data_IF_590104333293
#
_entry.id   IF_590104333293
#
_cell.length_a   1.000
_cell.length_b   1.000
_cell.length_c   1.000
_cell.angle_alpha   90.00
_cell.angle_beta   90.00
_cell.angle_gamma   90.00
#
_symmetry.space_group_name_H-M   'P 1'
#
loop_
_entity.id
_entity.type
_entity.pdbx_description
1 polymer ?
#
# COMPACT_ATOMS: atom_id res chain seq x y z
N UNK A 1 -6.67 -12.39 27.94
CA UNK A 1 -5.51 -13.48 27.34
C UNK A 1 -4.30 -12.51 26.85
N UNK A 2 -3.65 -13.21 26.99
CA UNK A 2 -1.94 -12.65 26.40
C UNK A 2 -1.91 -12.78 24.89
N UNK A 3 -1.39 -11.84 24.68
CA UNK A 3 -0.80 -11.74 23.03
C UNK A 3 -1.59 -11.21 21.93
N UNK A 4 -2.59 -10.77 22.67
CA UNK A 4 -3.93 -9.57 22.05
C UNK A 4 -4.13 -8.63 22.49
N UNK A 5 -3.13 -7.76 22.00
CA UNK A 5 -3.59 -6.41 22.26
C UNK A 5 -4.41 -5.69 21.27
N UNK A 6 -4.98 -4.64 21.49
CA UNK A 6 -5.75 -3.62 21.02
C UNK A 6 -5.19 -3.83 19.49
N UNK A 7 -3.66 -3.23 19.31
CA UNK A 7 -3.14 -3.11 18.32
C UNK A 7 -3.11 -4.17 17.10
N UNK A 8 -3.29 -5.02 18.26
CA UNK A 8 -3.14 -6.40 17.22
C UNK A 8 -4.16 -6.80 16.59
N UNK A 9 -5.29 -6.81 17.17
CA UNK A 9 -6.66 -6.74 17.03
C UNK A 9 -7.07 -5.85 15.74
N UNK A 10 -6.61 -4.54 16.38
CA UNK A 10 -6.56 -3.63 14.92
C UNK A 10 -5.81 -3.96 13.48
N UNK A 11 -4.46 -4.70 13.54
CA UNK A 11 -3.97 -5.01 12.62
C UNK A 11 -4.32 -6.30 11.81
N UNK A 12 -5.25 -7.19 12.69
CA UNK A 12 -5.76 -8.22 12.03
C UNK A 12 -7.21 -7.48 11.46
N UNK A 13 -7.36 -6.63 12.23
CA UNK A 13 -8.87 -5.97 11.08
C UNK A 13 -8.54 -5.17 9.95
N UNK A 14 -7.45 -4.44 9.81
CA UNK A 14 -7.07 -3.71 8.91
C UNK A 14 -6.69 -5.23 7.73
N UNK A 15 -6.12 -6.12 8.06
CA UNK A 15 -5.94 -6.72 7.18
C UNK A 15 -6.96 -7.47 6.31
N UNK A 16 -8.16 -7.82 6.98
CA UNK A 16 -8.97 -8.56 6.44
C UNK A 16 -10.12 -7.43 5.74
N UNK A 17 -9.79 -6.09 6.25
CA UNK A 17 -10.37 -4.91 5.17
C UNK A 17 -9.79 -5.21 3.73
N UNK A 18 -8.64 -5.00 4.10
CA UNK A 18 -7.53 -5.36 2.82
C UNK A 18 -8.03 -6.31 1.90
N UNK A 19 -7.82 -8.03 2.35
CA UNK A 19 -8.38 -9.18 1.49
C UNK A 19 -9.63 -9.20 0.74
N UNK A 20 -10.38 -8.46 1.80
CA UNK A 20 -11.86 -8.43 0.49
C UNK A 20 -11.79 -7.65 -0.37
N UNK A 21 -10.87 -6.82 -0.78
CA UNK A 21 -10.50 -6.02 -1.84
C UNK A 21 -9.94 -6.35 -3.44
N UNK A 22 -9.50 -7.42 -2.74
CA UNK A 22 -7.69 -7.73 -3.68
C UNK A 22 -8.83 -9.37 -4.26
N UNK A 23 -7.99 -9.30 -5.23
CA UNK A 23 -8.28 -10.65 -6.03
C UNK A 23 -7.35 -11.73 -5.23
N UNK A 24 -8.00 -13.04 -5.79
CA UNK A 24 -6.81 -14.21 -5.38
C UNK A 24 -5.47 -14.19 -6.05
N UNK A 25 -5.80 -13.67 -7.33
CA UNK A 25 -4.29 -13.63 -7.37
C UNK A 25 -3.16 -12.30 -6.95
N UNK A 26 -3.60 -11.36 -6.40
CA UNK A 26 -3.16 -10.55 -5.42
C UNK A 26 -2.78 -10.84 -4.26
N UNK A 27 -1.39 -10.73 -3.21
CA UNK A 27 -1.37 -11.14 -2.50
C UNK A 27 -0.93 -10.49 -1.16
N UNK A 28 -1.65 -9.96 -0.01
CA UNK A 28 -1.07 -9.26 0.81
C UNK A 28 -0.23 -10.28 2.00
N UNK A 29 0.84 -9.28 2.18
CA UNK A 29 2.29 -9.38 2.81
C UNK A 29 2.49 -8.14 4.36
N UNK A 30 2.22 -9.18 5.47
CA UNK A 30 2.83 -7.94 6.37
C UNK A 30 4.54 -7.95 6.17
N UNK A 31 5.04 -7.00 6.08
CA UNK A 31 6.46 -6.42 5.32
C UNK A 31 7.21 -6.61 6.42
N UNK A 32 6.40 -5.67 7.68
CA UNK A 32 7.14 -5.57 8.60
C UNK A 32 6.34 -4.34 9.73
N UNK A 33 6.47 -5.20 11.22
CA UNK A 33 5.85 -3.87 12.27
C UNK A 33 4.22 -3.29 11.52
N UNK A 34 3.69 -2.30 11.29
CA UNK A 34 2.52 -1.88 10.73
C UNK A 34 2.44 -1.85 9.14
N UNK A 35 3.51 -2.70 8.41
CA UNK A 35 3.58 -2.00 6.69
C UNK A 35 3.13 -3.56 6.20
N UNK A 36 2.00 -3.63 5.35
CA UNK A 36 1.32 -4.07 4.66
C UNK A 36 1.84 -3.78 2.70
N UNK A 37 2.22 -5.17 2.71
CA UNK A 37 2.49 -4.84 1.00
C UNK A 37 1.47 -5.45 0.19
N UNK A 38 0.69 -4.94 -0.78
CA UNK A 38 0.00 -5.91 -1.52
C UNK A 38 0.82 -6.40 -3.34
N UNK A 39 1.07 -7.58 -3.63
CA UNK A 39 1.25 -7.68 -4.90
C UNK A 39 0.47 -8.42 -5.78
N UNK A 40 0.33 -6.76 -6.86
CA UNK A 40 -0.44 -7.15 -7.76
C UNK A 40 -0.27 -7.39 -8.89
N UNK A 41 -0.39 -8.79 -9.12
CA UNK A 41 0.11 -9.38 -10.79
C UNK A 41 -0.95 -8.85 -11.52
N UNK A 42 -0.25 -9.13 -12.99
CA UNK A 42 -1.04 -8.60 -14.10
C UNK A 42 -1.96 -7.22 -13.99
N UNK A 43 -1.47 -6.52 -12.87
CA UNK A 43 -2.39 -5.55 -12.95
C UNK A 43 -1.04 -4.11 -13.46
N UNK A 44 -2.17 -3.31 -14.28
CA UNK A 44 -1.53 -1.86 -14.79
C UNK A 44 -1.27 -0.76 -13.76
N UNK A 45 -0.76 -0.18 -13.75
CA UNK A 45 -0.54 1.11 -12.73
C UNK A 45 -2.00 1.55 -12.40
N UNK A 46 -2.30 2.01 -13.53
CA UNK A 46 -4.07 2.93 -13.49
C UNK A 46 -4.49 1.66 -12.39
N UNK A 47 -4.44 0.58 -12.94
CA UNK A 47 -5.49 -0.52 -11.75
C UNK A 47 -4.90 -0.59 -10.51
N UNK A 48 -3.85 -0.38 -10.33
CA UNK A 48 -3.10 -0.09 -8.82
C UNK A 48 -3.22 1.08 -8.39
N UNK A 49 -3.65 2.13 -8.82
CA UNK A 49 -3.71 3.10 -8.33
C UNK A 49 -5.53 3.06 -8.07
N UNK A 50 -6.49 2.83 -8.76
CA UNK A 50 -7.31 2.97 -8.69
C UNK A 50 -7.84 1.83 -7.50
N UNK A 51 -7.34 0.57 -7.38
CA UNK A 51 -7.30 -0.50 -5.96
C UNK A 51 -6.79 0.30 -4.72
N UNK A 52 -5.63 1.12 -4.70
CA UNK A 52 -5.32 1.59 -3.59
C UNK A 52 -6.33 2.50 -3.26
N UNK A 53 -6.38 3.81 -4.41
CA UNK A 53 -8.10 4.41 -3.72
C UNK A 53 -9.15 4.13 -2.76
N UNK A 54 -9.53 2.77 -3.78
CA UNK A 54 -10.75 2.06 -3.62
C UNK A 54 -10.10 1.70 -1.82
N UNK A 55 -8.86 0.56 -1.72
CA UNK A 55 -8.68 0.26 -0.42
C UNK A 55 -8.83 1.28 0.89
N UNK A 56 -8.11 2.54 0.09
CA UNK A 56 -7.88 3.88 1.60
C UNK A 56 -9.61 4.75 1.88
N UNK A 57 -10.01 4.42 0.67
CA UNK A 57 -11.96 5.19 0.99
C UNK A 57 -11.89 3.58 1.96
N UNK A 58 -12.10 2.74 1.67
CA UNK A 58 -12.51 1.30 2.15
C UNK A 58 -12.09 1.45 4.19
N UNK A 59 -11.00 1.83 4.04
CA UNK A 59 -10.42 1.76 5.45
C UNK A 59 -11.07 3.21 6.17
N UNK A 60 -11.29 4.28 5.59
CA UNK A 60 -11.43 5.26 6.13
C UNK A 60 -13.12 5.57 6.14
N UNK A 61 -13.91 4.51 5.55
CA UNK A 61 -15.25 4.25 6.03
C UNK A 61 -15.66 3.18 6.83
N UNK A 62 -14.59 2.52 7.37
CA UNK A 62 -14.74 0.90 8.16
C UNK A 62 -14.76 1.62 9.48
N UNK A 63 -15.87 0.97 9.62
CA UNK A 63 -16.24 0.75 11.79
C UNK A 63 -15.29 -0.11 12.02
N UNK A 64 -14.73 0.59 13.14
CA UNK A 64 -13.68 -0.53 13.80
C UNK A 64 -14.31 -0.70 14.74
N UNK A 65 -13.50 -1.86 15.17
CA UNK A 65 -13.55 -2.55 16.72
C UNK A 65 -13.66 -1.65 17.71
N UNK A 66 -12.16 -0.84 17.65
CA UNK A 66 -11.87 0.18 19.08
C UNK A 66 -12.97 1.26 18.60
N UNK A 67 -13.94 1.25 17.66
CA UNK A 67 -15.15 2.97 18.07
C UNK A 67 -14.29 4.04 17.19
N UNK A 68 -13.05 4.43 17.15
CA UNK A 68 -12.55 4.95 16.35
C UNK A 68 -12.43 5.01 14.75
N UNK A 69 -11.92 6.27 13.88
CA UNK A 69 -11.57 6.20 13.02
C UNK A 69 -10.48 5.95 12.63
N UNK A 70 -10.08 4.97 11.59
CA UNK A 70 -8.36 5.06 10.85
C UNK A 70 -8.51 5.49 9.57
N UNK A 71 -7.27 6.12 8.94
CA UNK A 71 -7.08 6.12 7.44
C UNK A 71 -5.68 5.69 7.29
N UNK A 72 -5.52 5.02 6.24
CA UNK A 72 -4.41 4.72 6.01
C UNK A 72 -3.17 5.32 4.52
N UNK A 73 -2.04 5.31 4.41
CA UNK A 73 -1.36 6.00 3.40
C UNK A 73 -0.80 4.84 2.80
N UNK A 74 -0.46 5.04 1.49
CA UNK A 74 -0.45 4.20 0.30
C UNK A 74 0.94 4.47 -0.55
N UNK A 75 1.41 4.06 -0.63
CA UNK A 75 2.37 4.04 -1.94
C UNK A 75 2.85 3.21 -2.82
N UNK A 76 2.65 3.74 -3.95
CA UNK A 76 2.54 2.91 -4.91
C UNK A 76 3.85 2.66 -6.05
N UNK A 77 4.40 1.25 -6.37
CA UNK A 77 5.58 1.02 -7.72
C UNK A 77 5.32 -0.13 -8.47
N UNK A 78 5.60 0.68 -9.71
CA UNK A 78 5.12 -0.76 -10.73
C UNK A 78 6.71 -1.19 -10.84
N UNK A 79 6.49 -2.97 -10.58
CA UNK A 79 7.58 -3.81 -10.84
C UNK A 79 8.03 -3.78 -12.38
N UNK A 80 9.29 -3.55 -12.33
CA UNK A 80 10.01 -3.95 -14.41
C UNK A 80 10.75 -5.03 -13.81
N UNK A 81 12.52 -5.20 -13.77
CA UNK A 81 13.32 -6.57 -14.15
C UNK A 81 14.07 -6.30 -12.57
N UNK A 82 13.48 -5.60 -12.07
CA UNK A 82 14.32 -5.05 -10.38
C UNK A 82 13.62 -6.32 -9.85
N UNK A 83 14.56 -6.36 -8.67
CA UNK A 83 14.36 -7.05 -7.72
C UNK A 83 13.19 -6.60 -6.87
N UNK A 84 12.23 -7.53 -5.88
CA UNK A 84 11.24 -7.03 -5.32
C UNK A 84 11.52 -6.85 -4.47
N UNK A 85 12.71 -6.26 -3.59
CA UNK A 85 13.07 -5.53 -2.39
C UNK A 85 13.36 -4.19 -2.91
N UNK A 86 13.94 -4.34 -4.28
CA UNK A 86 14.00 -2.81 -4.88
C UNK A 86 12.62 -2.14 -5.05
N UNK A 87 11.69 -2.94 -6.01
CA UNK A 87 10.45 -2.36 -5.45
C UNK A 87 9.68 -2.42 -4.95
N UNK A 88 9.66 -2.46 -3.72
CA UNK A 88 9.54 -2.35 -1.92
C UNK A 88 9.70 -1.17 -1.94
N UNK A 89 11.54 -0.93 -1.76
CA UNK A 89 11.98 -0.07 -1.42
C UNK A 89 11.59 1.50 -2.36
N UNK A 90 11.28 1.58 -3.53
CA UNK A 90 10.64 2.57 -4.24
C UNK A 90 9.26 2.26 -3.79
N UNK A 91 8.50 1.85 -3.50
CA UNK A 91 6.95 2.06 -2.95
C UNK A 91 6.66 2.76 -1.90
N UNK A 92 7.67 2.27 -0.58
CA UNK A 92 7.96 3.05 0.13
C UNK A 92 8.82 3.84 0.67
N UNK A 93 9.40 4.55 -0.74
CA UNK A 93 9.52 5.97 -0.39
C UNK A 93 8.17 6.46 -0.91
N UNK A 94 7.28 6.79 -1.95
CA UNK A 94 6.31 6.65 -1.85
C UNK A 94 5.70 6.83 -0.90
N UNK A 95 5.51 5.48 -0.41
CA UNK A 95 4.93 6.00 0.88
C UNK A 95 5.28 7.04 1.73
N UNK A 96 6.39 7.14 2.08
CA UNK A 96 6.76 8.19 3.00
C UNK A 96 6.14 10.22 2.35
N UNK A 97 6.25 9.88 1.16
CA UNK A 97 5.93 11.04 0.56
C UNK A 97 4.33 11.55 0.73
N UNK A 98 3.66 10.31 1.06
CA UNK A 98 1.96 10.38 1.40
C UNK A 98 1.63 10.55 3.10
N UNK A 99 2.99 10.37 3.79
CA UNK A 99 2.90 10.21 5.16
C UNK A 99 3.38 11.95 5.18
N UNK A 100 4.07 12.47 4.70
CA UNK A 100 4.31 14.12 4.92
C UNK A 100 3.94 15.08 4.22
N UNK A 101 3.03 14.37 3.08
CA UNK A 101 1.94 15.68 2.88
C UNK A 101 0.55 15.51 3.22
N UNK A 102 0.34 14.59 4.44
CA UNK A 102 -0.76 14.64 5.05
C UNK A 102 -1.60 13.49 5.82
N UNK A 103 -0.83 12.57 5.11
CA UNK A 103 -1.25 11.46 5.29
C UNK A 103 -2.65 11.22 4.74
N UNK A 104 -3.59 9.74 4.94
CA UNK A 104 -4.69 9.35 4.40
C UNK A 104 -4.66 10.00 2.50
N UNK A 105 -3.97 9.49 2.20
CA UNK A 105 -3.37 9.80 0.30
C UNK A 105 -2.82 8.45 -0.29
N UNK A 106 -2.83 8.36 -1.41
CA UNK A 106 -1.59 7.42 -2.23
C UNK A 106 -0.93 8.63 -2.83
N UNK A 107 0.39 7.39 -2.80
CA UNK A 107 1.50 8.30 -3.66
C UNK A 107 2.36 7.45 -4.53
N UNK A 108 2.46 7.49 -5.76
CA UNK A 108 2.96 7.07 -7.18
C UNK A 108 4.73 6.65 -6.73
N UNK A 109 5.63 6.51 -7.00
CA UNK A 109 6.73 6.02 -7.15
C UNK A 109 7.47 5.98 -9.02
N UNK A 110 7.44 7.09 -9.69
CA UNK A 110 7.33 6.32 -10.98
C UNK A 110 9.08 6.38 -11.39
N UNK A 111 9.63 5.96 -10.20
CA UNK A 111 11.25 5.79 -10.12
C UNK A 111 11.45 5.52 -11.90
N UNK A 112 11.28 4.03 -12.30
CA UNK A 112 11.90 3.16 -13.48
C UNK A 112 11.48 4.07 -14.96
N UNK A 113 10.05 4.86 -15.08
CA UNK A 113 9.68 5.52 -15.92
C UNK A 113 10.08 7.06 -16.09
N UNK A 114 10.68 7.62 -14.74
CA UNK A 114 11.40 8.73 -14.79
C UNK A 114 13.11 8.97 -14.93
N UNK A 115 13.49 7.40 -14.87
CA UNK A 115 14.48 7.65 -15.06
C UNK A 115 14.69 7.21 -16.61
N UNK A 116 13.49 6.17 -17.24
CA UNK A 116 13.69 6.28 -18.81
C UNK A 116 13.31 7.76 -19.33
N UNK A 117 13.07 8.57 -18.99
CA UNK A 117 12.40 9.75 -19.34
C UNK A 117 13.84 10.54 -18.79
N UNK A 118 14.46 10.59 -17.35
CA UNK A 118 15.84 10.98 -17.53
C UNK A 118 16.78 10.86 -18.74
N UNK A 119 16.83 9.26 -19.04
CA UNK A 119 18.40 8.81 -19.80
C UNK A 119 18.11 9.57 -21.37
N UNK A 120 16.35 9.76 -21.36
CA UNK A 120 16.20 10.72 -22.94
C UNK A 120 17.19 12.21 -22.96
N UNK A 121 16.64 12.57 -22.11
CA UNK A 121 17.13 14.09 -21.66
C UNK A 121 18.83 14.13 -21.82
N UNK A 122 19.29 12.80 -20.90
CA UNK A 122 20.44 12.91 -20.86
C UNK A 122 21.52 12.71 -22.28
#
# INVERSE_FOLDING_TARGET
MYGHSLGDDLLREFALVISREIRESDKLVRWGGEEFVVFCAQTTLEQAIELAERLRAKIADHSWIHGGAITCSLGIAQMGDERITETVSRADEALYRAKRLGRNRIEVHYGLMAKSSDGEKG
#
